data_IF_031822499093
#
_entry.id   IF_031822499093
#
_cell.length_a   1.000
_cell.length_b   1.000
_cell.length_c   1.000
_cell.angle_alpha   90.00
_cell.angle_beta   90.00
_cell.angle_gamma   90.00
#
_symmetry.space_group_name_H-M   'P 1'
#
loop_
_entity.id
_entity.type
_entity.pdbx_description
1 polymer ?
#
# COMPACT_ATOMS: atom_id res chain seq x y z
N UNK A 1 7.10 27.12 -1.40
CA UNK A 1 5.74 26.28 -1.09
C UNK A 1 5.49 25.64 -2.44
N UNK A 2 5.95 24.29 -2.29
CA UNK A 2 5.43 23.57 -3.64
C UNK A 2 3.98 23.47 -4.12
N UNK A 3 4.01 23.53 -5.04
CA UNK A 3 2.26 23.95 -5.13
C UNK A 3 2.14 22.17 -5.73
N UNK A 4 1.15 21.33 -4.92
CA UNK A 4 1.02 20.01 -5.26
C UNK A 4 -0.36 19.81 -6.21
N UNK A 5 -0.05 19.97 -7.71
CA UNK A 5 -0.81 19.44 -8.58
C UNK A 5 -1.97 18.31 -8.24
N UNK A 6 -2.92 18.30 -8.74
CA UNK A 6 -3.71 17.48 -8.70
C UNK A 6 -3.64 16.10 -10.12
N UNK A 7 -3.26 15.04 -9.81
CA UNK A 7 -3.37 14.14 -10.67
C UNK A 7 -4.28 13.14 -11.31
N UNK A 8 -4.91 12.86 -12.18
CA UNK A 8 -5.77 12.29 -12.04
C UNK A 8 -5.23 10.66 -12.85
N UNK A 9 -5.19 9.16 -12.27
CA UNK A 9 -4.91 8.27 -13.25
C UNK A 9 -5.32 6.82 -13.56
N UNK A 10 -5.66 6.57 -14.65
CA UNK A 10 -6.22 5.58 -14.93
C UNK A 10 -5.32 4.14 -15.19
N UNK A 11 -6.34 3.02 -14.75
CA UNK A 11 -5.72 1.82 -15.66
C UNK A 11 -5.87 1.58 -17.03
N UNK A 12 -4.83 1.53 -17.67
CA UNK A 12 -4.73 1.98 -19.13
C UNK A 12 -5.41 0.66 -19.47
N UNK A 13 -5.72 0.52 -21.33
CA UNK A 13 -6.64 -1.03 -21.36
C UNK A 13 -6.52 -2.17 -21.27
N UNK A 14 -5.06 -2.57 -21.32
CA UNK A 14 -4.35 -3.59 -20.79
C UNK A 14 -4.80 -4.39 -19.56
N UNK A 15 -6.08 -3.47 -18.53
CA UNK A 15 -6.59 -3.64 -16.95
C UNK A 15 -5.47 -4.58 -16.22
N UNK A 16 -5.85 -4.89 -15.02
CA UNK A 16 -5.70 -5.91 -14.63
C UNK A 16 -6.18 -7.15 -14.69
N UNK A 17 -5.13 -7.79 -14.84
CA UNK A 17 -5.73 -9.58 -15.21
C UNK A 17 -7.26 -9.89 -13.77
N UNK A 18 -8.22 -10.63 -14.25
CA UNK A 18 -8.83 -10.83 -13.73
C UNK A 18 -8.77 -11.53 -11.76
N UNK A 19 -7.94 -12.03 -11.81
CA UNK A 19 -7.23 -12.20 -10.73
C UNK A 19 -6.78 -11.44 -9.66
N UNK A 20 -5.72 -10.73 -10.73
CA UNK A 20 -5.12 -9.43 -9.61
C UNK A 20 -6.01 -8.17 -9.18
N UNK A 21 -6.88 -8.39 -10.26
CA UNK A 21 -8.40 -7.58 -9.73
C UNK A 21 -9.14 -8.06 -8.79
N UNK A 22 -9.87 -9.33 -8.74
CA UNK A 22 -10.06 -9.79 -7.57
C UNK A 22 -9.20 -9.83 -6.18
N UNK A 23 -7.94 -10.06 -6.40
CA UNK A 23 -7.06 -10.15 -5.00
C UNK A 23 -7.23 -9.04 -4.48
N UNK A 24 -7.21 -7.35 -5.61
CA UNK A 24 -7.22 -5.83 -4.74
C UNK A 24 -8.59 -5.43 -4.92
N UNK A 25 -9.76 -5.83 -5.74
CA UNK A 25 -10.82 -5.61 -5.35
C UNK A 25 -11.37 -6.12 -4.24
N UNK A 26 -10.98 -7.22 -3.29
CA UNK A 26 -11.33 -7.93 -1.76
C UNK A 26 -10.52 -6.85 -1.19
N UNK A 27 -9.53 -7.10 -1.08
CA UNK A 27 -8.43 -5.88 0.18
C UNK A 27 -8.72 -4.75 -0.11
N UNK A 28 -9.19 -4.14 -1.38
CA UNK A 28 -9.51 -2.41 -0.95
C UNK A 28 -11.42 -2.61 -0.79
N UNK A 29 -12.26 -3.17 -1.16
CA UNK A 29 -13.49 -3.47 -0.19
C UNK A 29 -13.15 -3.35 0.85
N UNK A 30 -11.85 -4.10 1.73
CA UNK A 30 -11.86 -4.61 2.96
C UNK A 30 -11.58 -3.38 3.72
N UNK A 31 -10.47 -2.88 3.03
CA UNK A 31 -9.99 -1.67 3.78
C UNK A 31 -10.22 -0.01 3.50
N UNK A 32 -11.79 -0.06 2.70
CA UNK A 32 -12.19 0.81 2.65
C UNK A 32 -11.70 2.00 1.40
N UNK A 33 -12.53 2.47 0.76
CA UNK A 33 -12.19 3.57 -0.10
C UNK A 33 -11.50 4.54 -0.15
N UNK A 34 -11.23 4.86 1.24
CA UNK A 34 -10.14 5.91 1.41
C UNK A 34 -8.61 5.32 1.07
N UNK A 35 -8.38 3.95 0.65
CA UNK A 35 -6.96 3.73 0.32
C UNK A 35 -6.70 4.34 -0.94
N UNK A 36 -7.91 4.29 -1.86
CA UNK A 36 -7.45 5.01 -3.26
C UNK A 36 -7.09 5.93 -3.14
N UNK A 37 -7.61 7.07 -2.34
CA UNK A 37 -7.65 8.30 -2.39
C UNK A 37 -5.97 8.68 -1.54
N UNK A 38 -5.44 7.54 -0.24
CA UNK A 38 -4.11 7.75 0.08
C UNK A 38 -3.17 8.28 -0.95
N UNK A 39 -2.40 9.47 -0.23
CA UNK A 39 -1.03 9.87 -0.97
C UNK A 39 -0.06 9.10 -1.06
N UNK A 40 0.01 7.79 0.46
CA UNK A 40 1.05 6.89 0.45
C UNK A 40 0.27 5.68 1.13
N UNK A 41 0.98 4.27 1.20
CA UNK A 41 0.54 3.32 0.94
C UNK A 41 1.82 2.82 2.23
N UNK A 42 1.19 2.18 3.07
CA UNK A 42 2.47 1.63 3.93
C UNK A 42 2.29 0.15 4.02
N UNK A 43 3.01 -0.54 3.26
CA UNK A 43 2.76 -2.26 3.45
C UNK A 43 3.56 -3.07 4.06
N UNK A 44 2.29 -3.32 5.05
CA UNK A 44 3.05 -4.44 6.22
C UNK A 44 2.61 -5.72 5.87
N UNK A 45 3.38 -6.73 6.41
CA UNK A 45 3.04 -8.16 6.80
C UNK A 45 1.88 -8.96 7.19
N UNK A 46 1.54 -8.38 8.24
CA UNK A 46 0.02 -8.60 8.89
C UNK A 46 -0.75 -7.52 9.64
N UNK A 47 -1.76 -7.70 10.17
CA UNK A 47 -2.50 -7.14 10.88
C UNK A 47 -2.08 -6.57 12.53
N UNK A 48 -0.79 -7.34 12.87
CA UNK A 48 -0.12 -7.36 14.08
C UNK A 48 0.74 -5.52 14.03
N UNK A 49 1.12 -5.69 12.99
CA UNK A 49 2.18 -4.70 12.30
C UNK A 49 1.12 -3.33 12.12
N UNK A 50 0.11 -3.43 11.50
CA UNK A 50 -0.84 -2.81 11.00
C UNK A 50 -1.20 -2.31 12.10
N UNK A 51 -1.74 -3.22 13.37
CA UNK A 51 -2.31 -2.26 14.77
C UNK A 51 -0.87 -1.38 15.38
N UNK A 52 -0.02 -2.10 15.24
CA UNK A 52 1.29 -1.59 16.50
C UNK A 52 2.10 -0.07 15.61
N UNK A 53 1.87 -0.01 14.29
CA UNK A 53 2.37 1.77 13.43
C UNK A 53 1.34 2.34 13.25
N UNK A 54 0.01 1.95 13.34
CA UNK A 54 -0.41 3.19 13.76
C UNK A 54 -0.59 3.59 15.47
N UNK A 55 -0.57 2.68 16.62
CA UNK A 55 -0.74 2.92 17.75
C UNK A 55 0.85 3.79 17.97
N UNK A 56 1.56 3.50 17.32
CA UNK A 56 3.13 4.53 17.43
C UNK A 56 3.22 5.58 17.05
N UNK A 57 2.72 5.67 15.93
CA UNK A 57 2.26 7.09 15.14
C UNK A 57 1.32 7.93 15.88
N UNK A 58 0.39 7.51 16.20
CA UNK A 58 -0.64 8.40 17.66
C UNK A 58 0.18 8.75 18.82
N UNK A 59 1.12 7.88 19.26
CA UNK A 59 2.09 8.08 20.55
C UNK A 59 3.16 9.11 19.98
N UNK A 60 3.53 9.08 18.40
CA UNK A 60 4.32 10.46 18.20
C UNK A 60 3.52 11.32 17.41
N UNK A 61 2.17 11.69 18.19
CA UNK A 61 1.18 12.91 17.61
C UNK A 61 0.91 12.93 16.18
N UNK A 62 1.19 11.60 15.58
CA UNK A 62 0.82 11.95 13.95
C UNK A 62 -0.79 11.08 13.82
N UNK A 63 -1.32 11.56 13.06
CA UNK A 63 -2.53 10.39 12.79
C UNK A 63 -2.47 10.65 10.78
N UNK A 64 -2.68 9.35 10.98
CA UNK A 64 -2.32 8.90 9.22
C UNK A 64 -3.20 9.03 8.19
N UNK A 65 -4.19 8.76 9.09
CA UNK A 65 -5.83 9.28 8.03
C UNK A 65 -5.90 10.70 8.13
N UNK A 66 -5.65 11.55 8.68
CA UNK A 66 -5.33 13.26 8.11
C UNK A 66 -4.23 13.22 7.77
N UNK A 67 -3.45 12.55 7.47
CA UNK A 67 -2.08 12.89 6.55
C UNK A 67 -2.29 12.50 5.38
N UNK A 68 -3.10 11.74 5.03
CA UNK A 68 -3.50 10.60 3.97
C UNK A 68 -2.46 9.44 3.60
N UNK A 69 -1.67 8.99 4.90
CA UNK A 69 -1.16 7.48 4.92
C UNK A 69 -2.02 6.38 5.39
N UNK A 70 -1.91 5.29 4.45
CA UNK A 70 -2.81 4.00 4.87
C UNK A 70 -1.83 2.82 4.70
N UNK A 71 -2.02 2.19 5.92
CA UNK A 71 -1.08 1.06 6.58
C UNK A 71 -2.51 -0.42 5.91
N UNK A 72 -1.26 -0.65 5.45
CA UNK A 72 -2.33 -1.86 4.14
C UNK A 72 -1.62 -3.35 4.55
N UNK A 73 -1.99 -4.17 5.13
CA UNK A 73 -1.20 -5.98 5.54
C UNK A 73 -1.37 -6.57 3.91
N UNK A 74 0.17 -7.26 3.57
CA UNK A 74 0.15 -7.88 2.46
C UNK A 74 -0.09 -9.16 2.27
N UNK A 75 0.14 -10.07 3.36
CA UNK A 75 -0.22 -11.42 3.89
C UNK A 75 -1.44 -11.92 3.02
N UNK A 76 -2.27 -11.38 2.67
CA UNK A 76 -3.77 -11.39 2.24
C UNK A 76 -3.34 -11.49 0.90
N UNK A 77 -3.28 -10.57 0.40
CA UNK A 77 -3.29 -10.32 -0.99
C UNK A 77 -1.94 -10.48 -2.17
N UNK A 78 -0.85 -10.78 -0.99
CA UNK A 78 0.70 -11.00 -1.55
C UNK A 78 0.94 -9.40 -1.99
N UNK A 79 2.25 -9.10 -1.74
CA UNK A 79 3.02 -7.95 -2.48
C UNK A 79 3.10 -7.64 -3.42
N UNK A 80 3.02 -8.21 -4.72
CA UNK A 80 3.39 -7.80 -6.00
C UNK A 80 1.81 -7.32 -6.64
N UNK A 81 0.72 -7.84 -6.03
CA UNK A 81 -0.14 -6.92 -6.64
C UNK A 81 -0.73 -5.54 -6.53
N UNK A 82 -0.34 -5.31 -5.12
CA UNK A 82 -0.34 -4.60 -4.27
C UNK A 82 0.52 -3.24 -5.00
N UNK A 83 1.77 -3.45 -5.09
CA UNK A 83 2.66 -2.49 -5.81
C UNK A 83 2.51 -2.21 -7.40
N UNK A 84 1.87 -3.28 -7.86
CA UNK A 84 1.30 -3.05 -9.45
C UNK A 84 0.43 -1.95 -9.54
N UNK A 85 -0.49 -2.41 -8.59
CA UNK A 85 -1.81 -1.17 -8.17
C UNK A 85 -1.30 0.25 -7.95
N UNK A 86 -0.34 0.30 -6.66
CA UNK A 86 -0.10 1.60 -6.30
C UNK A 86 0.27 2.32 -7.65
N UNK A 87 1.48 1.47 -8.18
CA UNK A 87 2.16 2.45 -9.28
C UNK A 87 1.36 2.45 -10.42
N UNK A 88 0.85 1.75 -10.86
CA UNK A 88 -0.62 2.44 -12.22
C UNK A 88 -1.93 3.52 -11.64
N UNK A 89 -2.01 4.05 -10.34
CA UNK A 89 -2.41 4.94 -9.51
C UNK A 89 -1.23 5.51 -8.92
N UNK A 90 -0.56 6.32 -9.43
CA UNK A 90 0.55 6.65 -9.03
C UNK A 90 0.50 7.09 -7.16
N UNK A 91 -0.09 5.88 -6.62
CA UNK A 91 0.24 5.90 -5.67
C UNK A 91 1.80 5.80 -4.60
N UNK A 92 2.07 6.77 -3.81
CA UNK A 92 3.33 6.41 -3.62
C UNK A 92 3.53 5.51 -2.21
N UNK A 93 4.61 4.08 -2.17
CA UNK A 93 4.11 3.56 -0.95
C UNK A 93 5.47 3.31 -0.83
N UNK A 94 5.52 2.65 0.45
CA UNK A 94 6.45 2.03 1.36
C UNK A 94 6.53 0.62 1.98
N UNK A 95 7.46 -0.35 1.50
CA UNK A 95 7.19 -1.52 2.02
C UNK A 95 8.18 -1.49 3.44
N UNK A 96 7.29 -2.19 4.62
CA UNK A 96 7.70 -2.43 6.04
C UNK A 96 7.97 -3.98 6.46
N UNK A 97 8.66 -4.36 6.43
CA UNK A 97 9.13 -5.90 6.60
C UNK A 97 10.47 -6.49 8.11
N UNK A 98 10.32 -7.73 8.46
CA UNK A 98 11.08 -8.34 9.34
C UNK A 98 12.75 -8.13 8.95
N UNK A 99 13.71 -8.15 9.39
CA UNK A 99 14.79 -7.60 8.90
C UNK A 99 15.50 -9.36 8.95
N UNK A 100 14.51 -10.17 8.80
CA UNK A 100 15.04 -11.76 8.63
C UNK A 100 15.22 -12.22 7.00
N UNK A 101 16.04 -13.39 6.87
CA UNK A 101 16.01 -13.53 5.97
C UNK A 101 14.55 -13.36 4.50
N UNK A 102 13.12 -13.94 5.01
CA UNK A 102 12.25 -13.56 4.91
C UNK A 102 11.95 -12.24 3.95
N UNK A 103 11.94 -11.02 4.82
CA UNK A 103 11.87 -9.97 4.47
C UNK A 103 12.72 -9.21 3.66
N UNK A 104 13.79 -9.82 3.53
CA UNK A 104 14.75 -9.25 2.23
C UNK A 104 14.37 -10.04 1.33
N UNK A 105 13.79 -11.15 1.38
CA UNK A 105 13.33 -11.64 -0.12
C UNK A 105 12.17 -10.51 -0.61
N UNK A 106 11.39 -10.33 0.58
CA UNK A 106 10.29 -9.73 -0.09
C UNK A 106 10.74 -8.26 -0.45
N UNK A 107 11.50 -7.49 0.49
CA UNK A 107 11.90 -6.70 -0.16
C UNK A 107 12.82 -6.51 -1.83
N UNK A 108 13.74 -7.59 -1.87
CA UNK A 108 14.39 -7.70 -2.84
C UNK A 108 12.99 -7.66 -4.04
N UNK A 109 12.06 -8.65 -3.73
CA UNK A 109 10.81 -8.87 -4.57
C UNK A 109 9.51 -7.98 -4.93
N UNK A 110 9.67 -6.82 -3.90
CA UNK A 110 9.08 -5.66 -3.98
C UNK A 110 9.93 -4.41 -4.92
N UNK A 111 11.21 -4.61 -4.83
CA UNK A 111 11.46 -3.80 -5.76
C UNK A 111 11.90 -4.34 -7.03
N UNK A 112 11.61 -5.02 -7.71
CA UNK A 112 11.77 -5.95 -8.88
C UNK A 112 10.59 -5.94 -9.50
N UNK A 113 9.52 -5.48 -8.76
CA UNK A 113 7.69 -5.42 -9.24
C UNK A 113 7.16 -3.82 -9.54
N UNK A 114 8.30 -3.32 -8.74
CA UNK A 114 8.64 -1.65 -8.86
C UNK A 114 8.42 -1.09 -9.93
#
# INVERSE_FOLDING_TARGET
>A
MSRRGVSAWRLGPGGMNAEESRRIAFHIRFNRASSLFARCWLLVEGETETWVINELARQCGHHFDAEGVKVIEFAQSGLKPLIKFARRMGIQWHVLVDGDEAGKKICRDGTRSA
#
